data_IF_245956151782
#
_entry.id   IF_245956151782
#
_cell.length_a   1.000
_cell.length_b   1.000
_cell.length_c   1.000
_cell.angle_alpha   90.00
_cell.angle_beta   90.00
_cell.angle_gamma   90.00
#
_symmetry.space_group_name_H-M   'P 1'
#
loop_
_entity.id
_entity.type
_entity.pdbx_description
1 polymer ?
#
# COMPACT_ATOMS: atom_id res chain seq x y z
N UNK A 1 -24.66 -7.31 24.44
CA UNK A 1 -25.47 -5.96 24.46
C UNK A 1 -26.15 -5.45 22.82
N UNK A 2 -26.85 -5.60 22.86
CA UNK A 2 -27.76 -5.42 21.66
C UNK A 2 -27.22 -3.96 20.73
N UNK A 3 -26.75 -4.81 19.66
CA UNK A 3 -26.23 -4.17 18.77
C UNK A 3 -27.34 -3.38 17.76
N UNK A 4 -27.23 -1.86 18.41
CA UNK A 4 -27.70 -0.68 17.41
C UNK A 4 -27.29 -0.94 16.31
N UNK A 5 -27.82 -1.08 14.94
CA UNK A 5 -27.30 -0.98 13.13
C UNK A 5 -27.90 0.40 13.49
N UNK A 6 -27.52 1.68 13.01
CA UNK A 6 -28.39 2.97 12.42
C UNK A 6 -29.31 2.73 11.58
N UNK A 7 -30.52 3.13 11.45
CA UNK A 7 -31.16 2.97 10.01
C UNK A 7 -31.00 4.02 9.32
N UNK A 8 -31.28 4.27 7.57
CA UNK A 8 -31.31 4.90 6.66
C UNK A 8 -32.71 6.08 7.25
N UNK A 9 -31.41 6.98 8.15
CA UNK A 9 -32.19 8.19 8.48
C UNK A 9 -31.33 9.05 9.68
N UNK A 10 -30.24 8.06 10.13
CA UNK A 10 -29.91 8.39 11.81
C UNK A 10 -28.36 9.47 10.90
N UNK A 11 -28.51 10.76 11.52
CA UNK A 11 -27.27 11.10 11.80
C UNK A 11 -26.23 10.12 11.77
N UNK A 12 -24.96 10.17 10.92
CA UNK A 12 -23.74 9.65 11.67
C UNK A 12 -23.01 10.08 12.64
N UNK A 13 -23.35 10.69 13.44
CA UNK A 13 -22.44 11.51 14.22
C UNK A 13 -23.70 12.07 14.90
N UNK A 14 -24.10 12.04 16.21
CA UNK A 14 -24.78 12.75 17.61
C UNK A 14 -24.12 14.37 17.18
N UNK A 15 -25.31 15.30 17.43
CA UNK A 15 -24.46 16.89 17.13
C UNK A 15 -23.84 16.94 18.59
N UNK A 16 -23.56 15.88 19.68
CA UNK A 16 -23.19 15.86 20.77
C UNK A 16 -21.41 15.41 20.53
N UNK A 17 -21.29 14.47 19.76
CA UNK A 17 -20.11 14.08 19.55
C UNK A 17 -19.52 14.41 18.28
N UNK A 18 -20.03 16.01 17.49
CA UNK A 18 -19.41 16.73 16.63
C UNK A 18 -18.46 17.56 17.91
N UNK A 19 -16.81 16.99 17.65
CA UNK A 19 -16.49 17.95 18.45
C UNK A 19 -15.98 19.21 17.76
N UNK A 20 -16.25 20.56 18.93
CA UNK A 20 -15.48 21.49 18.34
C UNK A 20 -14.36 21.06 17.70
N UNK A 21 -13.95 21.44 16.48
CA UNK A 21 -12.73 21.69 15.34
C UNK A 21 -12.02 22.31 16.73
N UNK A 22 -10.72 21.86 16.58
CA UNK A 22 -9.87 22.29 17.47
C UNK A 22 -9.34 23.63 17.45
N UNK A 23 -9.61 24.41 17.81
CA UNK A 23 -9.23 26.26 16.74
C UNK A 23 -7.99 25.83 15.82
N UNK A 24 -8.69 26.41 14.63
CA UNK A 24 -7.55 26.65 13.47
C UNK A 24 -6.07 27.63 14.31
N UNK A 25 -5.93 27.95 15.42
CA UNK A 25 -4.72 28.76 15.82
C UNK A 25 -4.55 28.70 17.54
N UNK A 26 -3.45 27.95 18.10
CA UNK A 26 -3.33 28.10 19.35
C UNK A 26 -3.66 29.05 19.90
N UNK A 27 -4.18 29.38 20.57
CA UNK A 27 -4.72 30.92 21.85
C UNK A 27 -3.75 31.81 21.97
N UNK A 28 -3.63 32.66 21.76
CA UNK A 28 -2.57 33.66 21.62
C UNK A 28 -1.96 34.12 23.00
N UNK A 29 -2.56 33.49 23.77
CA UNK A 29 -1.76 32.82 25.24
C UNK A 29 -0.78 32.21 25.45
N UNK A 30 -0.80 31.33 24.19
CA UNK A 30 0.74 30.39 24.67
C UNK A 30 1.81 30.91 24.21
N UNK A 31 2.82 31.14 25.13
CA UNK A 31 4.28 32.00 25.06
C UNK A 31 5.48 31.34 24.21
N UNK A 32 5.18 32.18 22.85
CA UNK A 32 5.95 32.02 21.69
C UNK A 32 7.48 32.32 22.18
N UNK A 33 7.86 30.77 23.07
CA UNK A 33 9.35 31.27 23.84
C UNK A 33 10.35 31.16 23.09
N UNK A 34 11.29 31.67 21.72
CA UNK A 34 11.61 32.38 21.08
C UNK A 34 11.48 34.13 20.99
N UNK A 35 12.00 35.00 21.51
CA UNK A 35 12.08 36.10 21.04
C UNK A 35 12.34 36.67 19.92
N UNK A 36 13.47 35.53 19.13
CA UNK A 36 14.22 35.86 17.29
C UNK A 36 12.81 35.28 16.57
N UNK A 37 11.40 34.71 17.12
CA UNK A 37 10.90 33.96 15.84
C UNK A 37 9.86 35.85 15.55
N UNK A 38 10.02 35.83 14.15
CA UNK A 38 9.26 36.96 13.50
C UNK A 38 8.49 35.86 12.29
N UNK A 39 7.02 35.99 12.90
CA UNK A 39 6.41 35.25 12.20
C UNK A 39 5.74 35.95 10.69
N UNK A 40 6.28 36.85 10.22
CA UNK A 40 6.50 37.68 8.52
C UNK A 40 7.20 37.04 8.08
N UNK A 41 8.65 36.84 8.69
CA UNK A 41 9.67 36.67 7.91
C UNK A 41 9.74 35.17 7.18
N UNK A 42 9.59 34.90 5.96
CA UNK A 42 9.09 33.90 5.22
C UNK A 42 10.61 32.59 5.31
N UNK A 43 9.83 31.63 4.91
CA UNK A 43 10.88 29.89 5.56
C UNK A 43 11.79 30.62 4.18
N UNK A 44 13.33 30.01 4.31
CA UNK A 44 14.19 29.84 2.85
C UNK A 44 13.24 28.67 2.33
N UNK A 45 12.82 27.62 2.10
CA UNK A 45 12.09 27.26 1.25
C UNK A 45 10.89 27.64 0.50
N UNK A 46 10.41 29.13 0.78
CA UNK A 46 9.54 29.68 0.03
C UNK A 46 10.40 30.89 -1.41
N UNK A 47 11.62 30.68 -0.89
CA UNK A 47 12.45 30.89 -2.18
C UNK A 47 12.76 29.72 -3.05
N UNK A 48 13.20 30.24 -4.79
CA UNK A 48 13.66 29.07 -5.28
C UNK A 48 15.33 28.86 -5.09
N UNK A 49 15.47 27.58 -5.44
CA UNK A 49 16.86 27.63 -5.03
C UNK A 49 17.41 27.76 -6.14
N UNK A 50 18.58 28.56 -6.08
CA UNK A 50 19.83 29.38 -7.08
C UNK A 50 21.17 29.30 -6.76
N UNK A 51 21.63 28.94 -8.03
CA UNK A 51 23.13 29.10 -7.53
C UNK A 51 23.66 30.46 -6.64
N UNK A 52 23.20 30.91 -5.79
CA UNK A 52 23.49 32.26 -4.94
C UNK A 52 23.01 31.94 -3.64
N UNK A 53 21.91 31.09 -3.57
CA UNK A 53 21.69 30.72 -2.14
C UNK A 53 21.17 29.05 -1.47
N UNK A 54 21.42 28.16 -2.57
CA UNK A 54 21.38 26.41 -2.20
C UNK A 54 22.30 25.76 -1.30
N UNK A 55 23.46 27.05 -0.77
CA UNK A 55 23.70 26.12 0.53
C UNK A 55 22.81 26.89 1.72
N UNK A 56 22.12 28.10 1.83
CA UNK A 56 20.60 28.54 2.47
C UNK A 56 20.16 27.38 2.69
N UNK A 57 19.21 26.30 1.99
CA UNK A 57 18.61 25.86 2.09
C UNK A 57 18.63 23.85 2.77
N UNK A 58 20.62 24.10 2.87
CA UNK A 58 21.12 22.62 3.45
C UNK A 58 21.18 22.95 5.02
N UNK A 59 20.81 21.97 5.36
CA UNK A 59 20.93 21.91 6.77
C UNK A 59 22.74 21.10 7.51
N UNK A 60 23.47 22.09 7.50
CA UNK A 60 24.74 21.89 7.41
C UNK A 60 24.90 21.04 8.55
N UNK A 61 24.27 20.97 9.90
CA UNK A 61 24.58 20.32 11.17
C UNK A 61 24.29 18.73 11.09
N UNK A 62 22.75 18.56 10.16
CA UNK A 62 22.45 17.16 9.82
C UNK A 62 23.49 16.72 8.77
N UNK A 63 23.93 17.51 7.69
CA UNK A 63 24.97 17.00 6.87
C UNK A 63 25.76 16.43 7.54
N UNK A 64 26.58 16.94 8.80
CA UNK A 64 27.70 16.94 9.45
C UNK A 64 27.32 15.83 10.17
N UNK A 65 26.36 15.13 10.69
CA UNK A 65 25.85 14.23 11.55
C UNK A 65 25.39 13.05 11.30
N UNK A 66 24.68 13.15 9.69
CA UNK A 66 24.79 11.92 8.78
C UNK A 66 25.77 11.80 8.15
N UNK A 67 26.02 12.80 7.29
CA UNK A 67 27.08 12.33 6.39
C UNK A 67 28.53 12.41 6.77
N UNK A 68 28.71 13.10 7.63
CA UNK A 68 30.64 13.33 8.13
C UNK A 68 31.18 12.51 8.99
N UNK A 69 30.04 12.22 9.97
CA UNK A 69 30.49 11.26 11.25
C UNK A 69 30.69 9.76 10.57
N UNK A 70 30.13 9.08 10.38
CA UNK A 70 29.84 7.62 9.40
C UNK A 70 31.21 7.79 8.23
N UNK A 71 31.45 9.00 7.61
CA UNK A 71 32.27 9.13 6.73
C UNK A 71 33.72 8.79 7.35
N UNK A 72 33.92 9.95 8.47
CA UNK A 72 35.15 9.90 9.05
C UNK A 72 35.24 8.26 10.16
N UNK A 73 34.34 7.72 10.45
CA UNK A 73 34.03 6.03 10.26
C UNK A 73 34.47 5.01 10.22
N UNK A 74 34.39 5.03 8.61
CA UNK A 74 34.40 4.63 7.49
C UNK A 74 35.92 4.75 7.37
N UNK A 75 36.32 6.54 7.39
CA UNK A 75 38.19 6.14 7.37
C UNK A 75 38.85 6.06 8.41
N UNK A 76 38.08 5.80 9.18
CA UNK A 76 39.00 5.52 11.10
C UNK A 76 38.69 3.86 10.96
N UNK A 77 37.90 3.10 10.21
CA UNK A 77 37.55 1.39 9.98
C UNK A 77 38.91 1.03 8.97
N UNK A 78 39.47 2.08 8.38
CA UNK A 78 40.56 1.12 8.00
C UNK A 78 42.08 0.95 8.48
N UNK A 79 42.08 1.89 9.69
CA UNK A 79 43.21 1.56 10.72
C UNK A 79 42.87 0.84 12.04
N UNK A 80 41.68 0.37 12.02
CA UNK A 80 40.94 0.31 12.84
C UNK A 80 40.37 -1.86 12.64
N UNK A 81 41.36 -3.01 13.36
CA UNK A 81 41.08 -4.01 12.92
C UNK A 81 39.61 -4.22 13.65
N UNK A 82 38.91 -5.27 12.71
CA UNK A 82 37.45 -5.70 13.35
C UNK A 82 37.90 -6.83 13.88
N UNK A 83 37.90 -7.17 15.20
CA UNK A 83 37.46 -7.97 15.48
C UNK A 83 36.26 -8.87 15.89
N UNK A 84 36.29 -10.34 15.63
CA UNK A 84 34.97 -11.41 15.88
C UNK A 84 34.43 -10.41 17.26
N UNK A 85 34.64 -10.67 18.15
CA UNK A 85 34.28 -10.18 19.31
C UNK A 85 33.04 -8.91 18.94
N UNK A 86 33.61 -7.76 18.26
CA UNK A 86 33.59 -6.74 18.32
C UNK A 86 32.39 -6.81 16.76
N UNK A 87 32.26 -7.41 16.26
CA UNK A 87 31.76 -7.82 14.92
C UNK A 87 30.13 -8.11 14.97
N UNK A 88 30.27 -9.19 16.15
CA UNK A 88 29.01 -9.88 16.64
C UNK A 88 28.17 -8.92 17.72
N UNK A 89 29.00 -7.95 18.37
CA UNK A 89 28.33 -7.07 19.16
C UNK A 89 27.80 -5.71 18.04
N UNK A 90 28.39 -5.61 17.37
CA UNK A 90 27.64 -4.32 16.18
C UNK A 90 26.91 -4.51 15.82
N UNK A 91 27.06 -6.48 15.47
CA UNK A 91 25.29 -6.93 14.94
C UNK A 91 24.33 -7.25 15.77
N UNK A 92 24.58 -7.42 16.82
CA UNK A 92 23.83 -7.85 18.04
C UNK A 92 22.99 -6.37 18.28
N UNK A 93 23.64 -5.44 18.53
CA UNK A 93 23.26 -3.96 18.89
C UNK A 93 22.87 -3.21 17.54
N UNK A 94 23.40 -3.22 16.60
CA UNK A 94 22.30 -2.82 15.21
C UNK A 94 20.67 -3.73 15.34
N UNK A 95 20.54 -5.10 15.38
CA UNK A 95 19.07 -5.43 16.51
C UNK A 95 18.32 -4.61 17.14
N UNK A 96 19.12 -4.13 18.37
CA UNK A 96 18.61 -4.23 19.40
C UNK A 96 18.30 -2.52 19.16
N UNK A 97 18.66 -1.45 18.69
CA UNK A 97 19.05 -0.24 18.12
C UNK A 97 18.12 -0.05 16.82
N UNK A 98 17.28 -1.23 16.19
CA UNK A 98 16.86 -1.24 14.93
C UNK A 98 14.88 -1.63 15.67
N UNK A 99 15.17 -2.93 16.77
CA UNK A 99 13.93 -2.95 17.38
C UNK A 99 13.50 -1.82 18.45
N UNK A 100 14.17 -1.25 18.84
CA UNK A 100 14.10 0.36 19.52
C UNK A 100 13.23 1.43 18.26
N UNK A 101 12.97 1.09 17.23
CA UNK A 101 12.58 2.08 16.00
C UNK A 101 11.80 1.10 16.03
N UNK A 102 11.68 -0.09 15.48
CA UNK A 102 10.29 -0.38 14.78
C UNK A 102 9.53 -1.33 15.51
N UNK A 103 9.83 -1.87 16.86
CA UNK A 103 9.13 -2.14 17.84
C UNK A 103 8.68 -0.81 18.62
N UNK A 104 9.42 -0.17 19.15
CA UNK A 104 9.50 1.25 20.30
C UNK A 104 8.36 1.86 19.37
N UNK A 105 9.24 3.10 18.77
CA UNK A 105 8.79 3.91 17.99
C UNK A 105 7.49 4.21 17.19
N UNK A 106 7.91 3.04 16.04
CA UNK A 106 6.76 2.69 15.25
C UNK A 106 5.56 1.89 15.45
N UNK A 107 5.61 0.56 15.97
CA UNK A 107 4.78 0.00 16.86
C UNK A 107 3.72 0.59 17.96
N UNK A 108 4.58 0.43 18.81
CA UNK A 108 4.22 0.98 20.20
C UNK A 108 3.26 2.49 20.68
N UNK A 109 4.52 3.52 19.81
CA UNK A 109 4.66 4.33 19.94
C UNK A 109 3.22 5.67 19.08
N UNK A 110 3.62 4.72 17.67
CA UNK A 110 3.59 6.04 16.50
C UNK A 110 1.95 4.92 16.61
N UNK A 111 1.72 3.80 16.33
CA UNK A 111 0.43 3.08 16.01
C UNK A 111 -0.31 2.72 17.02
N UNK A 112 0.32 2.48 18.34
CA UNK A 112 -0.38 1.97 19.53
C UNK A 112 -0.82 0.63 19.30
N UNK A 113 -0.10 -0.24 18.36
CA UNK A 113 -0.60 -1.31 18.13
C UNK A 113 -0.20 -2.57 19.05
N UNK A 114 0.14 -2.06 20.03
CA UNK A 114 0.15 -2.72 21.19
C UNK A 114 0.45 -2.01 22.49
N UNK A 115 0.57 -3.25 23.68
CA UNK A 115 1.02 -2.61 25.00
C UNK A 115 2.12 -2.99 25.73
N UNK A 116 2.91 -2.49 26.57
CA UNK A 116 4.19 -2.71 26.93
C UNK A 116 4.22 -3.06 28.65
N UNK A 117 5.15 -3.76 29.36
CA UNK A 117 5.30 -3.67 30.64
C UNK A 117 6.59 -2.16 30.74
N UNK A 118 6.19 -1.33 31.91
CA UNK A 118 7.18 -0.52 32.24
C UNK A 118 8.94 -1.07 31.66
N UNK A 119 9.68 -1.98 32.06
CA UNK A 119 10.63 -2.63 31.83
C UNK A 119 10.96 -2.35 30.22
N UNK A 120 10.04 -3.19 29.48
CA UNK A 120 9.95 -3.38 28.26
C UNK A 120 10.04 -1.69 27.55
N UNK A 121 9.49 -1.38 28.04
CA UNK A 121 9.15 0.65 27.42
C UNK A 121 10.57 1.19 27.67
N UNK A 122 10.86 1.01 28.54
CA UNK A 122 12.10 1.88 28.87
C UNK A 122 13.89 1.32 28.38
N UNK A 123 13.35 -0.19 27.86
CA UNK A 123 14.34 -1.19 27.30
C UNK A 123 14.03 -0.05 25.90
N UNK A 124 13.37 -0.46 24.87
CA UNK A 124 12.95 0.10 23.93
C UNK A 124 13.14 1.89 23.91
N UNK A 125 13.24 2.30 24.77
CA UNK A 125 13.37 4.04 24.32
C UNK A 125 14.73 3.86 24.66
N UNK A 126 15.54 3.17 25.74
CA UNK A 126 16.92 3.41 25.19
C UNK A 126 17.44 2.77 24.47
N UNK A 127 16.79 2.16 24.08
CA UNK A 127 18.17 1.55 22.55
C UNK A 127 18.04 1.91 21.37
N UNK A 128 16.44 2.57 21.17
CA UNK A 128 16.16 3.52 20.27
C UNK A 128 16.79 4.68 20.20
N UNK A 129 17.00 5.56 21.35
CA UNK A 129 17.73 6.88 21.56
C UNK A 129 19.10 6.09 20.55
N UNK A 130 19.76 5.08 21.26
CA UNK A 130 21.01 4.26 20.56
C UNK A 130 20.56 4.50 18.95
N UNK A 131 19.91 4.71 18.41
CA UNK A 131 19.57 4.78 16.66
C UNK A 131 19.74 5.53 16.24
N UNK A 132 19.32 6.78 16.84
CA UNK A 132 20.25 8.68 16.95
C UNK A 132 19.05 9.34 15.35
N UNK A 133 17.72 9.07 15.17
CA UNK A 133 17.06 9.21 14.73
C UNK A 133 15.33 10.29 15.33
N UNK A 134 15.84 10.53 16.62
CA UNK A 134 15.11 11.94 16.92
C UNK A 134 14.71 11.36 18.27
N UNK A 135 14.00 11.95 19.24
CA UNK A 135 13.79 11.38 20.55
C UNK A 135 12.24 10.71 20.05
N UNK A 136 11.44 9.99 20.82
CA UNK A 136 9.94 9.35 20.47
C UNK A 136 8.99 9.97 19.82
N UNK A 137 8.90 11.02 20.67
CA UNK A 137 8.07 11.90 20.94
C UNK A 137 8.23 13.02 19.32
N UNK A 138 9.54 13.06 18.55
CA UNK A 138 9.69 13.73 17.86
C UNK A 138 9.47 12.95 16.25
N UNK A 139 9.94 11.76 16.59
CA UNK A 139 9.49 10.16 15.49
C UNK A 139 8.42 10.43 15.03
N UNK A 140 7.18 9.77 16.23
CA UNK A 140 6.40 9.24 16.22
C UNK A 140 5.34 10.77 15.47
N UNK A 141 5.52 11.85 15.89
CA UNK A 141 4.68 12.83 15.88
C UNK A 141 4.74 13.14 14.02
N UNK A 142 6.25 12.81 13.72
CA UNK A 142 6.46 12.77 12.13
C UNK A 142 5.53 12.02 11.59
N UNK A 143 6.32 10.55 12.03
CA UNK A 143 5.29 9.32 11.33
C UNK A 143 3.87 8.95 10.95
N UNK A 144 3.17 9.74 12.46
CA UNK A 144 1.32 9.63 12.37
C UNK A 144 1.25 11.02 11.22
N UNK A 145 2.31 11.82 10.85
CA UNK A 145 2.11 13.11 9.89
C UNK A 145 1.94 12.61 8.73
N UNK A 146 3.08 11.55 8.39
CA UNK A 146 3.58 10.68 7.12
C UNK A 146 2.00 9.90 7.13
N UNK A 147 1.73 9.20 7.77
CA UNK A 147 0.65 8.19 7.73
C UNK A 147 -0.73 9.10 7.43
N UNK A 148 -0.89 9.90 7.99
CA UNK A 148 -2.39 11.00 7.64
C UNK A 148 -1.98 11.99 6.34
N UNK A 149 -0.85 12.48 5.90
CA UNK A 149 -0.37 12.97 5.04
C UNK A 149 0.09 12.28 3.53
N UNK A 150 0.21 11.15 3.68
CA UNK A 150 1.00 10.89 2.86
C UNK A 150 0.95 10.65 1.02
N UNK A 151 1.96 11.50 0.51
CA UNK A 151 2.39 11.93 -0.63
C UNK A 151 1.82 13.10 -0.56
N UNK A 152 1.67 13.71 0.47
CA UNK A 152 1.31 15.19 -0.26
C UNK A 152 2.69 15.84 0.41
N UNK A 153 2.23 17.72 -0.05
CA UNK A 153 3.34 18.49 0.27
C UNK A 153 3.28 18.74 2.05
N UNK A 154 2.02 17.73 2.81
CA UNK A 154 2.33 17.82 4.45
C UNK A 154 3.17 16.86 5.25
N UNK A 155 3.45 15.88 3.92
CA UNK A 155 4.47 14.79 4.43
C UNK A 155 5.70 15.16 4.50
N UNK A 156 6.33 14.64 5.60
CA UNK A 156 7.39 15.18 6.26
C UNK A 156 8.76 14.30 5.12
N UNK A 157 8.42 13.50 4.62
CA UNK A 157 9.50 12.43 3.57
C UNK A 157 8.70 12.38 2.98
N UNK A 158 7.84 13.13 1.67
CA UNK A 158 7.02 12.79 0.60
C UNK A 158 8.07 12.17 -0.48
N UNK A 159 7.67 11.19 -1.40
CA UNK A 159 7.93 10.48 -2.18
C UNK A 159 8.78 11.03 -3.51
N UNK A 160 7.27 11.96 -3.23
CA UNK A 160 6.92 12.86 -4.32
C UNK A 160 7.91 13.93 -4.93
N UNK A 161 8.84 14.01 -3.73
CA UNK A 161 10.07 14.49 -4.10
C UNK A 161 11.23 14.10 -4.47
N UNK A 162 11.03 12.97 -4.87
CA UNK A 162 12.04 12.37 -5.33
C UNK A 162 12.35 10.95 -4.53
N UNK A 163 12.88 10.11 -4.80
CA UNK A 163 13.64 9.37 -4.44
C UNK A 163 15.34 9.52 -3.13
N UNK A 164 15.75 10.33 -3.77
CA UNK A 164 17.02 10.70 -2.94
C UNK A 164 16.40 11.82 -1.96
N UNK A 165 15.17 12.10 -2.24
CA UNK A 165 14.62 13.28 -0.73
C UNK A 165 14.18 12.34 0.12
N UNK A 166 13.10 11.48 -0.19
CA UNK A 166 12.41 10.80 0.56
C UNK A 166 13.83 9.55 1.53
N UNK A 167 15.06 9.39 0.71
CA UNK A 167 16.03 8.61 1.44
C UNK A 167 16.52 9.59 2.68
N UNK A 168 17.32 10.67 1.99
CA UNK A 168 18.36 11.27 3.08
C UNK A 168 18.10 12.99 2.92
N UNK A 169 17.32 13.83 1.50
CA UNK A 169 16.86 14.90 1.31
C UNK A 169 16.25 15.69 2.39
N UNK A 170 15.34 14.62 2.92
CA UNK A 170 14.64 15.14 4.03
C UNK A 170 14.85 15.65 5.41
N UNK A 171 16.41 14.79 5.95
CA UNK A 171 16.94 15.08 7.29
C UNK A 171 18.36 16.37 6.52
N UNK A 172 18.77 16.36 5.26
CA UNK A 172 19.79 17.61 5.17
C UNK A 172 19.57 18.49 4.74
N UNK A 173 18.39 18.46 4.69
CA UNK A 173 17.58 20.21 3.48
C UNK A 173 16.66 20.30 4.88
N UNK A 174 16.93 21.75 4.82
CA UNK A 174 15.99 22.53 5.85
C UNK A 174 14.07 22.05 5.50
N UNK A 175 13.53 22.05 6.85
CA UNK A 175 12.07 21.61 6.15
C UNK A 175 11.63 22.92 6.84
N UNK A 176 10.07 23.48 5.74
CA UNK A 176 9.53 24.37 6.90
C UNK A 176 8.43 24.09 7.89
N UNK A 177 8.53 24.14 9.04
CA UNK A 177 7.68 22.99 10.42
C UNK A 177 6.42 23.57 10.14
N UNK A 178 5.61 24.70 9.50
CA UNK A 178 4.39 25.67 9.15
C UNK A 178 4.11 24.53 7.95
N UNK A 179 4.54 23.79 7.32
CA UNK A 179 4.07 22.69 5.68
C UNK A 179 3.94 21.65 6.65
N UNK A 180 4.24 21.19 7.58
CA UNK A 180 4.04 19.51 7.93
C UNK A 180 3.17 19.75 8.76
N UNK A 181 2.46 18.10 8.30
CA UNK A 181 0.45 17.65 8.57
C UNK A 181 0.95 18.49 10.54
N UNK A 182 -0.32 18.43 10.80
CA UNK A 182 -0.11 18.07 12.49
C UNK A 182 -0.84 16.99 12.79
N UNK A 183 -0.57 16.19 13.87
CA UNK A 183 -1.15 15.03 14.29
C UNK A 183 -1.55 15.37 16.14
N UNK A 184 -2.51 14.79 16.27
CA UNK A 184 -2.31 14.38 17.84
C UNK A 184 -1.57 14.04 17.92
N UNK A 185 -1.22 14.03 19.59
CA UNK A 185 -0.13 13.34 20.25
C UNK A 185 0.10 13.75 21.98
N UNK A 186 -1.22 14.19 22.32
CA UNK A 186 -2.00 14.10 23.25
C UNK A 186 -1.18 12.78 24.50
N UNK A 187 -1.46 11.77 24.15
CA UNK A 187 -0.88 10.24 24.47
C UNK A 187 0.56 10.47 24.86
N UNK A 188 1.66 10.76 23.62
CA UNK A 188 3.02 10.77 24.11
C UNK A 188 3.76 12.02 25.03
N UNK A 189 2.43 13.14 25.32
CA UNK A 189 2.94 13.95 26.09
C UNK A 189 2.90 13.20 27.63
N UNK A 190 1.80 12.21 27.65
CA UNK A 190 1.15 11.78 28.62
C UNK A 190 1.89 10.69 29.21
N UNK A 191 2.76 9.82 28.44
CA UNK A 191 3.59 9.08 28.61
C UNK A 191 4.96 9.59 29.37
N UNK A 192 5.42 9.24 30.51
CA UNK A 192 6.31 9.39 31.33
C UNK A 192 7.57 9.28 30.51
N UNK A 193 7.50 7.70 30.35
CA UNK A 193 8.72 6.93 29.74
C UNK A 193 9.22 8.14 28.47
N UNK A 194 7.87 8.46 27.28
CA UNK A 194 8.26 9.42 26.17
C UNK A 194 8.76 10.31 26.65
N UNK A 195 8.39 11.30 27.76
CA UNK A 195 8.76 12.91 28.43
C UNK A 195 10.04 12.61 28.77
N UNK A 196 10.38 12.07 29.48
CA UNK A 196 11.76 11.31 30.45
C UNK A 196 12.61 11.39 28.80
N UNK A 197 12.61 10.94 28.24
CA UNK A 197 13.44 10.38 26.75
C UNK A 197 13.97 11.60 26.02
N UNK A 198 12.84 12.17 25.76
CA UNK A 198 12.72 13.27 24.98
C UNK A 198 13.45 14.59 25.98
N UNK A 199 13.10 14.39 27.08
CA UNK A 199 14.18 15.89 28.13
C UNK A 199 15.43 15.28 28.23
N UNK A 200 15.74 14.05 28.25
CA UNK A 200 17.59 13.65 28.16
C UNK A 200 17.76 13.39 27.04
N UNK A 201 16.97 13.47 25.39
CA UNK A 201 17.30 12.47 24.68
C UNK A 201 18.48 12.90 24.24
N UNK A 202 19.81 13.98 24.12
CA UNK A 202 20.86 14.47 24.10
C UNK A 202 21.88 13.22 24.69
N UNK A 203 21.56 13.66 25.84
CA UNK A 203 22.38 12.57 26.80
C UNK A 203 22.25 11.00 26.49
N UNK A 204 21.06 10.44 26.49
CA UNK A 204 20.51 9.30 25.95
C UNK A 204 21.38 8.88 24.30
N UNK A 205 21.03 9.51 23.13
CA UNK A 205 22.03 9.64 22.18
C UNK A 205 23.37 9.45 22.39
N UNK A 206 24.31 10.39 23.03
CA UNK A 206 25.42 10.23 23.45
C UNK A 206 26.22 9.18 23.65
N UNK A 207 24.83 8.67 25.18
CA UNK A 207 25.15 7.09 26.16
C UNK A 207 25.07 5.91 25.08
N UNK A 208 23.88 5.32 24.65
CA UNK A 208 23.11 5.11 24.49
C UNK A 208 23.91 4.59 22.83
N UNK A 209 24.29 5.70 21.69
CA UNK A 209 24.51 5.50 20.59
C UNK A 209 26.26 5.27 20.40
N UNK A 210 26.64 5.51 21.39
CA UNK A 210 28.49 5.99 21.55
C UNK A 210 29.19 5.33 22.61
N UNK A 211 28.87 5.75 23.72
CA UNK A 211 29.75 5.53 25.07
C UNK A 211 28.96 3.88 25.72
N UNK A 212 27.72 3.27 25.38
CA UNK A 212 27.57 1.98 26.06
C UNK A 212 27.91 1.00 25.18
N UNK A 213 28.06 0.73 23.41
CA UNK A 213 28.75 0.27 22.82
C UNK A 213 30.25 0.10 22.72
N UNK A 214 31.09 1.13 23.17
CA UNK A 214 32.29 1.53 23.11
C UNK A 214 32.40 0.50 24.47
N UNK A 215 32.06 1.08 25.80
CA UNK A 215 32.36 -0.11 26.78
C UNK A 215 32.12 -1.22 27.15
N UNK A 216 31.32 -1.64 26.32
CA UNK A 216 31.03 -3.28 26.58
C UNK A 216 32.13 -3.74 25.35
N UNK A 217 32.58 -3.15 24.41
CA UNK A 217 33.31 -3.84 23.88
C UNK A 217 35.26 -3.40 24.68
N UNK A 218 35.26 -2.43 25.13
CA UNK A 218 36.16 -1.88 25.82
C UNK A 218 36.67 -2.99 27.33
N UNK A 219 35.69 -2.80 28.03
CA UNK A 219 35.55 -3.84 29.22
C UNK A 219 35.69 -4.85 29.16
N UNK A 220 34.67 -5.25 28.70
CA UNK A 220 34.19 -7.00 27.85
C UNK A 220 35.63 -7.70 27.14
N UNK A 221 36.30 -7.22 26.63
CA UNK A 221 37.22 -7.60 25.92
C UNK A 221 38.65 -6.63 24.98
N UNK A 222 38.34 -5.53 25.59
CA UNK A 222 40.10 -4.76 25.50
C UNK A 222 40.07 -3.75 24.40
N UNK A 223 38.19 -4.14 23.42
CA UNK A 223 38.73 -3.45 22.08
C UNK A 223 37.64 -1.75 22.09
N UNK A 224 38.41 -0.73 22.47
CA UNK A 224 37.83 0.28 23.16
C UNK A 224 37.74 0.82 21.54
N UNK A 225 38.66 1.10 20.64
CA UNK A 225 38.58 1.82 19.47
C UNK A 225 37.52 1.12 18.66
N UNK A 226 37.19 -0.47 18.27
CA UNK A 226 36.57 -1.08 17.59
C UNK A 226 34.95 -0.82 18.11
N UNK A 227 35.10 -0.84 19.45
CA UNK A 227 33.71 -0.59 19.86
C UNK A 227 32.91 1.09 19.39
N UNK A 228 34.00 1.80 19.63
CA UNK A 228 33.31 3.27 19.25
C UNK A 228 33.46 3.19 17.77
N UNK A 229 34.03 2.70 16.77
CA UNK A 229 33.99 2.78 15.34
C UNK A 229 32.99 1.89 14.76
N UNK A 230 32.60 0.64 15.13
CA UNK A 230 32.60 -0.43 14.43
C UNK A 230 30.73 -0.40 15.52
N UNK A 231 30.90 -0.54 16.55
CA UNK A 231 29.50 -0.58 17.72
C UNK A 231 28.87 0.53 17.78
N UNK A 232 29.62 1.85 17.39
CA UNK A 232 29.20 3.30 17.91
C UNK A 232 28.83 3.75 16.11
N UNK A 233 29.89 4.47 15.54
CA UNK A 233 29.67 5.08 14.60
C UNK A 233 29.23 4.40 13.18
N UNK A 234 29.93 3.58 12.93
CA UNK A 234 29.20 2.56 11.86
C UNK A 234 27.75 2.27 11.57
N UNK A 235 27.64 1.47 13.05
CA UNK A 235 26.54 0.69 13.38
C UNK A 235 25.11 1.41 13.48
N UNK A 236 25.36 2.75 13.81
CA UNK A 236 24.54 4.42 13.76
C UNK A 236 24.13 4.82 12.39
N UNK A 237 25.14 4.52 11.73
CA UNK A 237 25.16 4.77 10.14
C UNK A 237 24.05 3.74 9.13
N UNK A 238 23.97 2.69 9.55
CA UNK A 238 23.29 1.34 9.07
C UNK A 238 22.35 1.23 9.36
N UNK A 239 21.79 1.15 10.93
CA UNK A 239 20.40 1.90 11.65
C UNK A 239 19.54 2.74 10.42
N UNK A 240 20.46 4.15 10.26
CA UNK A 240 19.76 5.08 9.90
C UNK A 240 20.03 4.63 8.52
N UNK A 241 20.40 3.92 7.40
CA UNK A 241 20.48 4.20 6.42
C UNK A 241 19.21 2.95 6.07
N UNK A 242 19.02 2.03 6.51
CA UNK A 242 18.04 1.17 6.86
C UNK A 242 16.82 1.44 7.02
N UNK A 243 16.28 2.68 8.33
CA UNK A 243 15.04 3.46 8.25
C UNK A 243 15.01 4.13 7.11
N UNK A 244 15.79 4.60 6.17
CA UNK A 244 15.29 5.65 5.37
C UNK A 244 15.07 5.24 4.41
N UNK A 245 15.92 3.70 4.16
CA UNK A 245 14.82 2.55 2.97
C UNK A 245 13.72 2.64 3.19
N UNK A 246 13.08 2.68 4.47
CA UNK A 246 11.61 2.70 4.59
C UNK A 246 10.45 3.51 3.77
N UNK A 247 11.44 5.02 3.94
CA UNK A 247 10.59 6.23 3.38
C UNK A 247 11.05 6.55 1.88
N UNK A 248 12.06 5.68 1.07
CA UNK A 248 12.51 5.51 -0.18
C UNK A 248 11.86 4.47 -0.77
N UNK A 249 12.73 3.14 -0.62
CA UNK A 249 12.66 1.82 -1.31
C UNK A 249 11.52 1.72 -1.07
N UNK A 250 10.62 1.61 0.13
CA UNK A 250 9.40 1.39 0.40
C UNK A 250 7.92 1.55 -0.08
N UNK A 251 8.51 3.16 -0.51
CA UNK A 251 7.49 3.78 -1.82
C UNK A 251 8.19 3.87 -3.16
N UNK A 252 8.72 3.21 -3.30
CA UNK A 252 9.34 2.80 -5.34
C UNK A 252 9.28 1.36 -5.81
N UNK A 253 9.93 0.79 -4.84
CA UNK A 253 10.40 -1.05 -5.13
C UNK A 253 9.36 -1.64 -4.62
N UNK A 254 8.18 -2.45 -5.34
CA UNK A 254 7.59 -3.71 -4.93
C UNK A 254 6.14 -3.54 -5.36
N UNK A 255 4.94 -4.12 -4.95
CA UNK A 255 3.62 -4.51 -5.54
C UNK A 255 2.72 -3.75 -4.65
N UNK A 256 1.49 -3.44 -4.82
CA UNK A 256 0.36 -3.03 -4.16
C UNK A 256 -0.97 -3.92 -4.01
N UNK A 257 -0.63 -4.89 -3.00
CA UNK A 257 -1.32 -6.02 -3.50
C UNK A 257 -3.25 -5.27 -2.44
N UNK A 258 -2.68 -4.24 -1.77
CA UNK A 258 -4.04 -3.99 -0.61
C UNK A 258 -4.84 -2.73 -1.45
N UNK A 259 -3.88 -1.50 -1.65
CA UNK A 259 -4.21 -0.26 -1.86
C UNK A 259 -3.52 0.54 -2.72
N UNK A 260 -3.74 1.01 -4.01
CA UNK A 260 -2.60 1.79 -4.56
C UNK A 260 -3.07 3.22 -4.86
N UNK A 261 -3.63 3.98 -4.50
CA UNK A 261 -4.07 5.45 -3.97
C UNK A 261 -2.86 5.86 -3.97
N UNK A 262 -1.73 5.51 -2.91
CA UNK A 262 -0.31 5.94 -2.65
C UNK A 262 0.15 5.41 -3.04
N UNK A 263 1.49 5.46 -2.53
CA UNK A 263 2.70 5.05 -3.04
C UNK A 263 3.89 3.90 -2.33
N UNK A 264 2.90 3.82 -1.11
CA UNK A 264 4.19 2.71 -0.30
C UNK A 264 3.47 1.08 -1.60
N UNK A 265 4.65 0.25 -0.93
CA UNK A 265 4.57 -0.93 -2.20
C UNK A 265 5.65 -1.98 -0.58
N UNK A 266 4.64 -3.31 -1.08
CA UNK A 266 5.26 -4.29 -0.52
C UNK A 266 6.55 -5.07 -1.02
N UNK A 267 7.72 -5.16 -0.52
CA UNK A 267 8.86 -5.62 -1.34
C UNK A 267 9.51 -6.68 -0.47
N UNK A 268 10.23 -7.85 -0.13
CA UNK A 268 10.67 -8.75 0.39
C UNK A 268 12.48 -8.03 0.37
N UNK A 269 13.49 -7.32 -0.20
CA UNK A 269 14.39 -7.10 -0.39
C UNK A 269 14.67 -6.10 1.07
N UNK A 270 12.88 -5.09 0.83
CA UNK A 270 12.84 -3.78 1.45
C UNK A 270 12.67 -4.44 2.57
N UNK A 271 12.08 -5.77 3.43
CA UNK A 271 11.84 -6.04 4.11
C UNK A 271 12.99 -6.85 5.28
N UNK A 272 14.00 -7.23 4.20
CA UNK A 272 15.43 -7.48 4.52
C UNK A 272 16.04 -6.42 5.18
N UNK A 273 16.34 -5.25 4.05
CA UNK A 273 17.01 -4.24 4.48
C UNK A 273 16.56 -3.25 5.96
N UNK A 274 15.47 -3.55 5.83
CA UNK A 274 14.63 -2.81 6.73
C UNK A 274 13.81 -3.78 8.09
N UNK A 275 14.28 -4.38 8.47
CA UNK A 275 14.28 -5.42 9.90
C UNK A 275 12.85 -5.70 9.50
N UNK A 276 12.05 -5.81 8.26
CA UNK A 276 10.53 -6.29 8.75
C UNK A 276 9.95 -5.24 7.94
N UNK A 277 10.19 -4.14 7.29
CA UNK A 277 8.94 -3.01 7.45
C UNK A 277 8.67 -2.50 6.24
N UNK A 278 9.43 -3.67 5.15
CA UNK A 278 9.70 -3.77 3.84
C UNK A 278 7.78 -4.24 3.18
N UNK A 279 7.20 -4.70 4.28
CA UNK A 279 5.76 -4.47 3.81
C UNK A 279 4.90 -3.64 3.85
N UNK A 280 5.14 -3.10 2.99
CA UNK A 280 4.95 -1.03 3.65
C UNK A 280 3.45 -0.92 2.99
N UNK A 281 2.72 -1.40 1.95
CA UNK A 281 1.41 -1.19 1.48
C UNK A 281 0.59 -2.03 2.15
N UNK A 282 1.43 -3.08 3.02
CA UNK A 282 0.13 -3.58 4.33
C UNK A 282 -0.04 -2.71 5.44
N UNK A 283 1.33 -2.40 5.99
CA UNK A 283 1.05 -0.98 6.95
C UNK A 283 0.30 -0.04 6.86
N UNK A 284 0.68 0.75 5.30
CA UNK A 284 -0.03 1.99 5.35
C UNK A 284 -1.69 1.65 5.19
N UNK A 285 -2.12 0.50 4.63
CA UNK A 285 -3.38 0.05 4.85
C UNK A 285 -4.05 -0.06 6.14
N UNK A 286 -3.28 -0.87 7.12
CA UNK A 286 -3.65 -1.69 8.47
C UNK A 286 -2.55 -0.56 9.42
N UNK A 287 -2.21 0.21 9.54
CA UNK A 287 -1.18 0.83 10.70
C UNK A 287 -1.43 0.46 12.20
N UNK A 288 -2.57 0.15 12.43
CA UNK A 288 -2.69 -0.34 13.54
C UNK A 288 -2.56 -1.83 13.60
N UNK A 289 -2.23 -2.64 12.83
CA UNK A 289 -1.87 -3.98 12.53
C UNK A 289 -0.19 -4.35 13.24
N UNK A 290 0.18 -4.82 14.33
CA UNK A 290 1.23 -5.01 14.93
C UNK A 290 2.21 -5.52 14.05
N UNK A 291 1.48 -6.29 12.95
CA UNK A 291 2.73 -6.71 12.34
C UNK A 291 2.62 -6.15 10.77
N UNK A 292 3.76 -5.71 10.08
CA UNK A 292 3.91 -5.47 8.71
C UNK A 292 4.01 -6.58 7.63
N UNK A 293 4.39 -7.41 7.89
CA UNK A 293 4.33 -8.65 7.34
C UNK A 293 2.89 -9.81 8.27
N UNK A 294 1.94 -10.36 7.36
CA UNK A 294 0.99 -11.08 7.62
C UNK A 294 1.23 -12.86 7.75
N UNK A 295 2.04 -12.62 6.52
CA UNK A 295 1.96 -14.54 6.61
C UNK A 295 3.27 -14.93 7.23
N UNK A 296 3.50 -16.29 7.60
CA UNK A 296 4.21 -16.60 8.90
C UNK A 296 6.07 -16.75 8.70
N UNK A 297 5.89 -16.78 6.96
CA UNK A 297 7.35 -17.11 6.67
C UNK A 297 7.34 -15.54 5.82
N UNK A 298 7.30 -14.76 5.87
CA UNK A 298 7.30 -13.07 5.70
C UNK A 298 8.12 -12.64 6.57
N UNK A 299 9.32 -11.81 6.31
CA UNK A 299 10.14 -11.48 7.11
C UNK A 299 9.69 -10.57 7.98
N UNK A 300 9.25 -10.58 9.41
CA UNK A 300 9.46 -9.52 10.01
C UNK A 300 9.69 -9.57 11.72
N UNK A 301 11.29 -9.87 11.67
CA UNK A 301 11.73 -9.96 12.95
C UNK A 301 11.09 -9.43 14.43
N UNK A 302 10.24 -8.35 13.46
CA UNK A 302 9.85 -7.52 14.89
C UNK A 302 8.61 -8.15 15.33
N UNK A 303 7.75 -8.51 14.16
CA UNK A 303 6.39 -9.12 14.48
C UNK A 303 7.08 -10.52 15.62
N UNK A 304 7.85 -11.08 15.43
CA UNK A 304 8.62 -12.43 16.22
C UNK A 304 8.44 -11.91 17.66
N UNK A 305 9.60 -10.77 17.65
CA UNK A 305 9.91 -10.47 19.00
C UNK A 305 8.59 -10.21 20.01
N UNK A 306 7.67 -8.93 19.39
CA UNK A 306 6.95 -8.45 20.09
C UNK A 306 6.01 -9.87 20.18
N UNK A 307 5.19 -11.26 19.31
CA UNK A 307 4.54 -12.37 19.58
C UNK A 307 5.68 -12.91 21.20
N UNK A 308 6.63 -12.88 21.03
CA UNK A 308 7.53 -13.87 22.13
C UNK A 308 7.54 -12.94 23.65
N UNK A 309 7.54 -12.00 23.14
CA UNK A 309 7.30 -10.70 24.81
C UNK A 309 5.86 -10.95 24.92
N UNK A 310 4.69 -10.90 24.19
CA UNK A 310 3.36 -11.38 24.34
C UNK A 310 3.74 -12.93 25.53
N UNK A 311 4.31 -13.74 24.88
CA UNK A 311 4.49 -15.38 25.35
C UNK A 311 5.03 -14.75 27.00
N UNK A 312 6.05 -14.11 27.16
CA UNK A 312 6.66 -13.45 28.34
C UNK A 312 6.26 -12.75 29.11
N UNK A 313 4.66 -12.13 28.44
CA UNK A 313 3.91 -11.26 29.90
C UNK A 313 4.92 -9.61 29.75
N UNK A 314 5.59 -9.40 28.78
CA UNK A 314 6.29 -8.32 28.51
C UNK A 314 5.50 -7.69 27.46
N UNK A 315 4.52 -7.73 26.77
CA UNK A 315 3.96 -7.40 25.96
C UNK A 315 2.72 -8.06 25.91
N UNK A 316 1.12 -6.86 25.69
CA UNK A 316 -0.02 -7.28 25.83
C UNK A 316 -0.75 -6.50 24.97
N UNK A 317 -2.28 -6.64 24.57
CA UNK A 317 -3.29 -6.28 23.95
C UNK A 317 -2.56 -5.95 22.48
N UNK A 318 -2.07 -6.93 21.74
CA UNK A 318 -1.71 -6.97 20.81
C UNK A 318 -2.94 -6.78 19.06
N UNK A 319 -2.84 -5.85 18.79
CA UNK A 319 -3.80 -5.44 17.35
C UNK A 319 -3.77 -6.40 16.54
N UNK A 320 -4.65 -6.85 15.74
CA UNK A 320 -4.38 -7.55 14.39
C UNK A 320 -5.70 -7.29 13.61
N UNK A 321 -5.97 -6.90 12.60
CA UNK A 321 -6.96 -7.07 11.66
C UNK A 321 -7.71 -7.77 11.16
N UNK A 322 -8.99 -8.63 11.30
CA UNK A 322 -9.50 -9.60 10.87
C UNK A 322 -9.15 -10.05 10.06
N UNK A 323 -8.95 -11.47 9.32
CA UNK A 323 -8.28 -11.97 8.29
C UNK A 323 -9.63 -11.49 6.77
N UNK A 324 -10.96 -11.52 7.29
CA UNK A 324 -11.73 -11.49 6.23
C UNK A 324 -11.59 -9.54 5.71
N UNK A 325 -11.21 -8.54 6.57
CA UNK A 325 -11.01 -7.32 6.02
C UNK A 325 -9.79 -7.30 5.08
N UNK A 326 -8.57 -8.10 4.99
CA UNK A 326 -7.24 -7.89 5.12
C UNK A 326 -7.80 -8.42 3.42
N UNK A 327 -8.67 -9.88 3.29
CA UNK A 327 -8.71 -10.38 2.58
C UNK A 327 -9.74 -9.79 1.12
N UNK A 328 -10.24 -8.59 2.18
CA UNK A 328 -11.62 -8.00 1.22
C UNK A 328 -10.65 -6.90 0.65
N UNK A 329 -9.52 -6.37 1.06
CA UNK A 329 -8.25 -5.22 0.26
C UNK A 329 -7.73 -6.07 -0.93
N UNK A 330 -7.03 -7.50 -0.44
CA UNK A 330 -6.45 -8.17 -1.57
C UNK A 330 -7.69 -8.78 -2.57
N UNK A 331 -8.67 -8.99 -2.59
CA UNK A 331 -9.71 -9.42 -3.64
C UNK A 331 -10.51 -7.71 -4.72
N UNK A 332 -10.40 -6.93 -3.53
CA UNK A 332 -10.85 -5.28 -4.04
C UNK A 332 -9.92 -4.90 -5.41
N UNK A 333 -8.28 -5.50 -4.45
CA UNK A 333 -7.20 -4.74 -5.54
C UNK A 333 -6.64 -5.61 -6.84
N UNK A 334 -6.96 -6.61 -6.63
CA UNK A 334 -6.53 -7.38 -7.58
C UNK A 334 -7.93 -7.45 -8.40
N UNK A 335 -9.15 -7.33 -8.42
CA UNK A 335 -10.11 -6.84 -9.38
C UNK A 335 -9.94 -5.91 -10.34
N UNK A 336 -9.73 -4.71 -9.36
CA UNK A 336 -9.29 -3.36 -9.90
C UNK A 336 -7.99 -3.81 -10.85
N UNK A 337 -7.00 -4.27 -11.03
CA UNK A 337 -5.87 -4.87 -11.48
C UNK A 337 -6.37 -5.41 -12.85
N UNK A 338 -7.05 -6.96 -12.85
CA UNK A 338 -7.93 -7.53 -14.05
C UNK A 338 -9.27 -6.35 -14.59
N UNK A 339 -9.61 -5.76 -14.15
CA UNK A 339 -10.91 -4.82 -14.43
C UNK A 339 -9.80 -3.90 -15.89
N UNK A 340 -8.51 -3.08 -15.41
CA UNK A 340 -7.50 -2.44 -16.06
C UNK A 340 -6.91 -3.55 -17.42
N UNK A 341 -6.74 -5.03 -16.76
CA UNK A 341 -6.00 -5.82 -17.88
C UNK A 341 -7.26 -6.09 -18.89
N UNK A 342 -8.50 -5.94 -18.13
CA UNK A 342 -9.84 -6.52 -19.60
C UNK A 342 -9.98 -5.41 -20.17
N UNK A 343 -9.60 -3.91 -19.71
CA UNK A 343 -10.36 -2.86 -20.87
C UNK A 343 -8.82 -2.29 -22.23
N UNK A 344 -7.88 -3.41 -21.82
CA UNK A 344 -7.09 -3.30 -23.10
C UNK A 344 -7.55 -4.44 -24.07
N UNK A 345 -8.30 -5.62 -23.77
CA UNK A 345 -8.64 -6.82 -24.70
C UNK A 345 -10.02 -6.12 -25.45
N UNK A 346 -9.54 -6.80 -26.50
CA UNK A 346 -11.02 -6.56 -27.52
C UNK A 346 -11.99 -7.45 -27.27
N UNK A 347 -13.33 -7.51 -26.93
CA UNK A 347 -14.22 -7.98 -26.74
C UNK A 347 -15.42 -7.81 -27.80
N UNK A 348 -15.18 -7.18 -28.76
CA UNK A 348 -16.08 -6.76 -29.79
C UNK A 348 -17.15 -5.84 -29.60
N UNK A 349 -17.78 -5.24 -29.90
CA UNK A 349 -19.07 -4.45 -29.78
C UNK A 349 -20.12 -4.67 -28.26
N UNK A 350 -20.33 -4.33 -27.43
CA UNK A 350 -21.38 -4.30 -26.58
C UNK A 350 -22.40 -4.08 -26.94
N UNK A 351 -22.96 -5.32 -26.64
CA UNK A 351 -24.46 -5.86 -26.90
C UNK A 351 -25.47 -4.38 -26.89
N UNK A 352 -25.43 -3.88 -25.82
CA UNK A 352 -26.26 -2.37 -25.84
C UNK A 352 -26.03 -1.36 -27.01
N UNK A 353 -24.64 -1.86 -27.93
CA UNK A 353 -25.01 -0.72 -28.87
C UNK A 353 -24.63 -1.70 -30.27
N UNK A 354 -25.20 -2.96 -30.33
CA UNK A 354 -25.47 -3.36 -31.41
C UNK A 354 -26.84 -3.42 -31.91
N UNK A 355 -26.84 -3.05 -33.26
CA UNK A 355 -28.27 -2.74 -33.48
C UNK A 355 -29.22 -4.23 -33.60
N UNK A 356 -30.75 -3.54 -33.58
CA UNK A 356 -31.62 -4.74 -33.90
C UNK A 356 -32.25 -5.14 -35.08
N UNK A 357 -31.87 -6.15 -35.45
CA UNK A 357 -32.34 -6.82 -36.63
C UNK A 357 -33.58 -7.22 -36.92
N UNK A 358 -34.51 -7.79 -37.81
CA UNK A 358 -35.79 -8.35 -37.97
C UNK A 358 -34.80 -9.94 -38.35
N UNK A 359 -35.59 -11.08 -38.41
CA UNK A 359 -35.39 -12.21 -38.25
C UNK A 359 -35.29 -12.66 -39.85
N UNK A 360 -36.38 -11.68 -40.87
CA UNK A 360 -36.30 -11.77 -41.92
C UNK A 360 -35.07 -11.10 -42.60
N UNK A 361 -34.95 -9.75 -42.30
CA UNK A 361 -33.69 -8.79 -43.00
C UNK A 361 -32.25 -9.76 -42.38
N UNK A 362 -31.72 -10.71 -41.37
CA UNK A 362 -31.13 -11.68 -40.89
C UNK A 362 -30.76 -12.54 -42.67
N UNK A 363 -32.37 -13.45 -42.52
CA UNK A 363 -32.18 -14.23 -43.27
C UNK A 363 -31.61 -14.11 -45.05
N UNK A 364 -32.37 -12.52 -44.90
CA UNK A 364 -32.06 -12.49 -46.51
C UNK A 364 -30.50 -11.74 -46.35
N UNK A 365 -30.18 -11.06 -45.97
CA UNK A 365 -28.54 -10.73 -45.64
C UNK A 365 -27.40 -12.05 -46.08
N UNK A 366 -28.27 -13.30 -44.90
CA UNK A 366 -27.35 -14.33 -45.49
C UNK A 366 -27.45 -14.91 -46.49
N UNK A 367 -29.04 -14.99 -47.35
CA UNK A 367 -29.02 -15.32 -48.48
C UNK A 367 -27.93 -14.70 -49.70
N UNK A 368 -27.50 -13.36 -49.32
CA UNK A 368 -27.47 -12.37 -50.17
C UNK A 368 -25.98 -12.29 -49.86
N UNK A 369 -25.44 -13.61 -49.79
CA UNK A 369 -23.54 -13.46 -49.90
C UNK A 369 -23.07 -13.78 -48.13
N UNK A 370 -23.48 -12.74 -47.55
CA UNK A 370 -23.00 -12.68 -45.71
C UNK A 370 -22.86 -13.54 -44.67
N UNK A 371 -22.23 -13.92 -44.18
CA UNK A 371 -21.69 -15.06 -43.72
C UNK A 371 -22.13 -14.96 -41.89
N UNK A 372 -23.58 -15.08 -42.54
CA UNK A 372 -24.72 -14.66 -40.98
C UNK A 372 -24.73 -15.63 -40.30
N UNK A 373 -24.37 -15.81 -39.03
CA UNK A 373 -24.90 -16.78 -37.46
C UNK A 373 -25.89 -16.22 -36.53
N UNK A 374 -26.56 -16.75 -36.21
CA UNK A 374 -27.30 -16.11 -34.90
C UNK A 374 -27.05 -17.14 -33.67
N UNK A 375 -26.49 -16.79 -32.51
CA UNK A 375 -25.98 -17.76 -31.19
C UNK A 375 -26.42 -16.72 -30.46
N UNK A 376 -27.59 -17.50 -29.35
CA UNK A 376 -27.85 -16.89 -28.18
C UNK A 376 -29.09 -15.44 -28.71
N UNK A 377 -29.18 -15.69 -29.58
CA UNK A 377 -30.27 -13.99 -30.15
C UNK A 377 -29.13 -12.78 -31.17
N UNK A 378 -27.52 -13.44 -30.50
CA UNK A 378 -26.55 -12.05 -31.41
C UNK A 378 -26.52 -12.60 -32.62
N UNK A 379 -25.86 -11.73 -33.25
CA UNK A 379 -26.42 -12.16 -34.87
C UNK A 379 -24.52 -11.88 -35.26
N UNK A 380 -23.82 -12.90 -35.75
CA UNK A 380 -22.35 -13.00 -35.87
C UNK A 380 -21.87 -13.09 -37.49
N UNK A 381 -20.87 -11.86 -37.66
CA UNK A 381 -20.37 -11.76 -39.20
C UNK A 381 -19.44 -12.93 -39.30
N UNK A 382 -19.39 -13.92 -39.61
CA UNK A 382 -18.42 -15.17 -39.76
C UNK A 382 -17.70 -15.55 -41.24
N UNK A 383 -18.07 -14.21 -41.89
CA UNK A 383 -17.61 -14.36 -43.76
C UNK A 383 -16.42 -14.85 -43.87
N UNK A 384 -15.37 -13.82 -42.96
CA UNK A 384 -13.80 -14.10 -42.92
C UNK A 384 -13.72 -15.29 -42.48
N UNK A 385 -14.02 -15.85 -41.29
CA UNK A 385 -13.69 -17.03 -40.67
C UNK A 385 -14.40 -18.12 -40.69
N UNK A 386 -14.47 -18.47 -41.63
CA UNK A 386 -15.73 -19.58 -42.36
C UNK A 386 -14.80 -20.21 -42.94
N UNK A 387 -13.30 -19.69 -43.80
CA UNK A 387 -12.32 -20.47 -44.27
C UNK A 387 -11.64 -21.41 -42.94
N UNK A 388 -11.54 -20.55 -42.16
CA UNK A 388 -10.57 -20.78 -40.99
C UNK A 388 -11.08 -21.59 -39.83
N UNK A 389 -12.11 -21.67 -39.94
CA UNK A 389 -12.92 -22.36 -39.26
C UNK A 389 -12.43 -24.21 -38.55
N UNK A 390 -11.81 -24.48 -37.62
CA UNK A 390 -11.07 -25.78 -37.05
C UNK A 390 -12.45 -27.01 -37.27
N UNK A 391 -13.30 -27.01 -37.61
CA UNK A 391 -14.38 -27.89 -37.53
C UNK A 391 -14.96 -28.22 -38.55
N UNK A 392 -13.96 -27.69 -39.64
CA UNK A 392 -14.39 -27.40 -41.20
C UNK A 392 -15.23 -26.39 -41.60
N UNK A 393 -15.51 -25.96 -43.05
CA UNK A 393 -16.31 -25.22 -44.01
C UNK A 393 -17.88 -25.36 -43.68
N UNK A 394 -17.62 -27.01 -44.08
CA UNK A 394 -18.86 -27.32 -44.25
C UNK A 394 -20.43 -27.43 -42.96
N UNK A 395 -19.44 -27.27 -42.15
CA UNK A 395 -20.11 -27.38 -40.86
C UNK A 395 -20.36 -26.04 -40.01
N UNK A 396 -19.98 -24.94 -40.28
CA UNK A 396 -20.02 -23.68 -40.57
C UNK A 396 -21.34 -23.12 -41.26
N UNK A 397 -21.22 -23.15 -42.48
CA UNK A 397 -22.17 -22.89 -43.95
C UNK A 397 -23.28 -23.78 -43.06
N UNK A 398 -23.13 -24.89 -42.55
CA UNK A 398 -25.04 -25.34 -41.93
C UNK A 398 -25.33 -24.64 -41.12
N UNK A 399 -25.09 -23.50 -41.11
CA UNK A 399 -25.65 -22.77 -39.67
C UNK A 399 -25.73 -21.23 -40.19
N UNK A 400 -25.52 -21.02 -41.21
CA UNK A 400 -25.76 -19.48 -41.87
C UNK A 400 -26.55 -19.13 -42.41
N UNK A 401 -27.43 -17.91 -41.74
CA UNK A 401 -28.68 -18.02 -42.10
C UNK A 401 -29.69 -18.23 -40.88
N UNK A 402 -29.29 -19.74 -39.87
CA UNK A 402 -30.26 -20.21 -38.76
C UNK A 402 -29.69 -19.66 -37.37
N UNK A 403 -29.94 -19.84 -36.82
CA UNK A 403 -30.14 -20.01 -34.99
C UNK A 403 -29.41 -21.07 -34.33
N UNK A 404 -27.85 -20.66 -34.69
CA UNK A 404 -26.91 -22.60 -35.11
C UNK A 404 -26.83 -22.42 -33.10
N UNK A 405 -27.47 -21.94 -32.05
CA UNK A 405 -27.12 -21.88 -30.48
C UNK A 405 -27.09 -23.35 -30.17
N UNK A 406 -28.02 -24.01 -30.27
CA UNK A 406 -27.62 -25.30 -30.07
C UNK A 406 -26.17 -26.26 -31.03
N UNK A 407 -26.40 -25.63 -32.05
CA UNK A 407 -25.00 -26.56 -32.06
C UNK A 407 -23.76 -25.91 -31.94
N UNK A 408 -23.87 -24.59 -31.62
CA UNK A 408 -22.46 -24.31 -30.66
C UNK A 408 -22.32 -24.54 -29.17
N UNK A 409 -23.49 -24.65 -28.41
CA UNK A 409 -23.27 -24.90 -26.96
C UNK A 409 -23.67 -26.35 -26.58
N UNK A 410 -23.23 -27.47 -27.47
CA UNK A 410 -23.49 -28.98 -27.14
C UNK A 410 -24.30 -29.70 -27.61
N UNK A 411 -24.93 -29.10 -28.44
CA UNK A 411 -25.97 -29.78 -29.48
C UNK A 411 -25.30 -30.88 -30.36
N UNK A 412 -24.27 -29.79 -31.14
CA UNK A 412 -23.57 -30.71 -31.96
C UNK A 412 -22.07 -30.87 -31.41
N UNK A 413 -21.57 -29.76 -31.04
CA UNK A 413 -19.78 -29.21 -30.46
C UNK A 413 -20.19 -28.43 -29.36
N UNK A 414 -19.58 -28.72 -27.99
CA UNK A 414 -19.92 -27.60 -26.59
C UNK A 414 -18.54 -26.67 -26.88
N UNK A 415 -18.63 -25.76 -27.38
CA UNK A 415 -17.38 -24.85 -27.92
C UNK A 415 -16.41 -24.36 -26.74
N UNK A 416 -15.35 -24.44 -27.07
CA UNK A 416 -14.23 -24.07 -25.68
C UNK A 416 -14.58 -22.36 -25.52
N UNK A 417 -13.77 -21.98 -24.36
CA UNK A 417 -13.65 -20.47 -24.00
C UNK A 417 -13.39 -19.48 -25.18
N UNK A 418 -11.93 -20.19 -25.69
CA UNK A 418 -11.63 -19.35 -26.77
C UNK A 418 -12.48 -19.26 -27.73
N UNK A 419 -12.92 -20.34 -28.56
CA UNK A 419 -14.21 -19.90 -29.59
C UNK A 419 -15.22 -18.99 -28.68
N UNK A 420 -15.61 -19.44 -27.97
CA UNK A 420 -16.73 -18.20 -27.09
C UNK A 420 -15.61 -16.35 -27.47
N UNK A 421 -14.69 -17.17 -26.86
CA UNK A 421 -14.17 -15.44 -27.36
C UNK A 421 -14.07 -14.28 -28.62
N UNK A 422 -13.49 -15.52 -29.19
CA UNK A 422 -13.47 -15.39 -30.62
C UNK A 422 -14.69 -14.94 -31.17
N UNK A 423 -16.11 -15.87 -31.22
CA UNK A 423 -17.03 -15.16 -31.65
C UNK A 423 -17.68 -13.74 -31.14
N UNK A 424 -17.17 -13.72 -29.63
CA UNK A 424 -17.18 -12.38 -29.28
C UNK A 424 -16.81 -10.69 -29.80
N UNK A 425 -16.08 -11.08 -30.78
CA UNK A 425 -15.45 -10.64 -32.04
C UNK A 425 -16.09 -10.25 -33.13
N UNK A 426 -16.97 -10.94 -33.31
CA UNK A 426 -17.69 -11.10 -35.03
C UNK A 426 -18.82 -10.17 -34.42
N UNK A 427 -19.62 -10.19 -33.56
CA UNK A 427 -20.90 -9.19 -33.59
C UNK A 427 -21.32 -8.25 -34.48
N UNK A 428 -22.67 -8.16 -34.95
CA UNK A 428 -23.29 -7.37 -35.68
C UNK A 428 -23.99 -6.55 -35.75
N UNK A 429 -24.71 -7.57 -35.09
CA UNK A 429 -25.93 -7.16 -34.72
C UNK A 429 -27.16 -8.87 -33.46
N UNK A 430 -28.42 -8.19 -33.14
CA UNK A 430 -29.07 -8.64 -32.02
C UNK A 430 -30.49 -9.02 -33.17
N UNK A 431 -30.82 -10.21 -32.75
CA UNK A 431 -32.60 -10.30 -33.85
C UNK A 431 -33.18 -9.66 -32.91
N UNK A 432 -34.53 -8.93 -33.54
CA UNK A 432 -35.89 -8.53 -33.10
C UNK A 432 -36.49 -9.85 -32.26
N UNK A 433 -37.36 -10.27 -30.67
CA UNK A 433 -37.44 -10.85 -30.26
C UNK A 433 -36.53 -12.71 -29.60
N UNK A 434 -35.06 -12.02 -30.11
CA UNK A 434 -34.15 -13.08 -29.31
C UNK A 434 -34.72 -13.20 -27.55
N UNK A 435 -34.85 -13.77 -26.67
CA UNK A 435 -35.44 -13.43 -25.72
C UNK A 435 -34.51 -13.11 -24.44
N UNK A 436 -33.06 -13.55 -24.80
CA UNK A 436 -32.77 -13.72 -24.27
C UNK A 436 -32.12 -11.92 -23.83
N UNK A 437 -31.68 -11.64 -25.61
CA UNK A 437 -30.79 -10.52 -25.26
C UNK A 437 -31.97 -9.23 -25.38
N UNK A 438 -33.42 -9.45 -25.43
CA UNK A 438 -34.70 -8.52 -25.38
C UNK A 438 -34.96 -8.33 -24.14
N UNK A 439 -34.51 -9.51 -23.42
CA UNK A 439 -35.27 -9.63 -21.45
C UNK A 439 -33.82 -8.45 -21.11
N UNK A 440 -32.36 -8.78 -21.69
CA UNK A 440 -31.24 -7.80 -21.04
C UNK A 440 -31.41 -6.36 -21.37
N UNK A 441 -31.69 -6.14 -22.72
CA UNK A 441 -31.88 -4.78 -22.92
C UNK A 441 -33.37 -3.89 -22.79
N UNK A 442 -34.44 -5.03 -22.40
CA UNK A 442 -35.32 -4.02 -21.62
C UNK A 442 -35.21 -4.11 -20.13
N UNK A 443 -34.22 -4.96 -19.86
CA UNK A 443 -34.24 -4.97 -18.27
C UNK A 443 -32.87 -4.04 -18.02
N UNK A 444 -32.49 -3.84 -18.93
CA UNK A 444 -31.27 -2.42 -18.72
C UNK A 444 -32.05 -1.35 -19.33
N UNK A 445 -33.49 -1.12 -19.47
CA UNK A 445 -33.91 -0.08 -19.84
C UNK A 445 -35.16 0.43 -18.71
N UNK A 446 -35.70 -0.88 -18.01
CA UNK A 446 -36.70 -0.41 -16.89
C UNK A 446 -36.17 -0.47 -15.30
N UNK A 447 -35.06 -1.49 -15.17
CA UNK A 447 -33.72 -1.49 -14.08
C UNK A 447 -32.51 -0.51 -14.26
N UNK A 448 -32.58 0.06 -12.92
CA UNK A 448 -31.34 0.42 -12.86
C UNK A 448 -30.13 -0.68 -12.77
N UNK A 449 -30.20 -1.46 -13.84
CA UNK A 449 -29.13 -2.84 -13.73
C UNK A 449 -27.57 -2.22 -13.21
N UNK A 450 -27.50 -2.50 -12.40
CA UNK A 450 -26.45 -2.02 -12.13
C UNK A 450 -25.27 -2.07 -12.78
N UNK A 451 -24.93 -1.19 -13.48
CA UNK A 451 -23.49 -1.36 -14.47
C UNK A 451 -22.68 -1.04 -13.78
N UNK A 452 -21.67 -2.36 -13.43
CA UNK A 452 -21.01 -2.93 -12.90
C UNK A 452 -19.50 -1.49 -13.03
N UNK A 453 -19.42 -0.90 -12.55
CA UNK A 453 -18.32 0.31 -12.75
C UNK A 453 -17.22 -0.03 -11.83
N UNK A 454 -15.85 0.30 -12.11
CA UNK A 454 -14.78 -0.17 -11.66
C UNK A 454 -14.65 1.27 -10.63
N UNK A 455 -13.36 0.64 -9.63
CA UNK A 455 -13.06 1.83 -9.27
C UNK A 455 -13.20 3.47 -8.96
N UNK A 456 -13.13 3.70 -10.66
CA UNK A 456 -12.80 4.81 -11.70
C UNK A 456 -14.24 5.42 -12.37
N UNK A 457 -14.94 4.51 -11.99
CA UNK A 457 -16.22 4.50 -12.67
C UNK A 457 -16.67 3.93 -13.95
N UNK A 458 -15.52 3.38 -14.52
CA UNK A 458 -15.62 2.60 -15.97
C UNK A 458 -16.29 1.40 -16.03
N UNK A 459 -17.85 0.89 -16.89
CA UNK A 459 -18.32 0.21 -17.09
C UNK A 459 -17.20 -0.67 -17.22
N UNK A 460 -17.71 -2.15 -16.92
CA UNK A 460 -17.15 -3.68 -15.90
C UNK A 460 -18.33 -4.86 -16.58
N UNK A 461 -18.22 -5.32 -17.87
CA UNK A 461 -19.21 -6.78 -17.30
C UNK A 461 -18.27 -7.73 -16.98
N UNK A 462 -19.28 -8.82 -15.92
CA UNK A 462 -18.15 -9.58 -15.15
C UNK A 462 -18.41 -11.02 -16.57
N UNK A 463 -17.10 -11.93 -15.94
CA UNK A 463 -17.06 -12.74 -16.52
C UNK A 463 -18.19 -14.09 -15.92
N UNK A 464 -18.82 -13.86 -16.56
CA UNK A 464 -20.42 -15.17 -16.42
C UNK A 464 -21.40 -14.72 -17.21
N UNK A 465 -21.32 -13.05 -17.11
CA UNK A 465 -22.39 -12.22 -17.98
C UNK A 465 -22.07 -12.02 -19.64
N UNK A 466 -21.12 -12.90 -20.17
CA UNK A 466 -21.21 -13.06 -21.80
C UNK A 466 -22.24 -14.17 -22.12
N UNK A 467 -23.53 -13.72 -23.04
CA UNK A 467 -24.49 -14.12 -23.36
C UNK A 467 -24.10 -15.26 -24.26
N UNK A 468 -23.00 -15.90 -24.49
CA UNK A 468 -22.81 -17.07 -25.38
C UNK A 468 -22.57 -17.96 -24.33
N UNK A 469 -22.54 -17.51 -23.52
CA UNK A 469 -22.45 -19.08 -22.15
C UNK A 469 -23.35 -19.19 -21.50
N UNK A 470 -24.75 -19.81 -22.53
CA UNK A 470 -25.20 -20.51 -21.62
C UNK A 470 -25.19 -21.08 -20.38
N UNK A 471 -25.43 -20.93 -19.20
CA UNK A 471 -25.00 -22.22 -17.93
C UNK A 471 -26.52 -22.50 -17.73
N UNK A 472 -27.05 -23.89 -18.55
CA UNK A 472 -27.50 -25.16 -18.12
C UNK A 472 -28.09 -25.55 -19.03
N UNK A 473 -28.13 -27.15 -19.08
CA UNK A 473 -29.00 -28.02 -20.40
C UNK A 473 -30.24 -28.27 -19.93
N UNK A 474 -31.40 -28.09 -20.93
CA UNK A 474 -32.46 -28.43 -20.52
C UNK A 474 -32.97 -29.63 -20.33
N UNK A 475 -33.02 -30.08 -19.17
CA UNK A 475 -33.63 -31.80 -18.92
C UNK A 475 -34.47 -31.95 -20.20
N UNK A 476 -34.50 -33.11 -21.07
CA UNK A 476 -35.11 -33.70 -21.30
C UNK A 476 -36.10 -33.90 -21.01
N UNK A 477 -37.76 -33.17 -21.35
CA UNK A 477 -38.64 -33.85 -20.75
C UNK A 477 -39.22 -34.88 -21.70
N UNK A 478 -39.13 -36.02 -20.54
CA UNK A 478 -39.54 -37.07 -21.53
C UNK A 478 -40.51 -37.90 -22.24
N UNK A 479 -40.16 -38.26 -23.21
CA UNK A 479 -41.34 -39.14 -24.67
C UNK A 479 -41.64 -40.42 -23.66
N UNK A 480 -42.51 -40.60 -23.20
CA UNK A 480 -43.22 -41.72 -22.41
C UNK A 480 -43.58 -42.11 -24.26
#
# INVERSE_FOLDING_TARGET
MPSHQPVAGDEAVKPEFLSEQPSPMAKTSEPNRNPKYDPAKKHITEYPITRQNWYKHVDWLNVYFIGGIPLMGCIAAWWTPLTMKTLLWSVLYYYWTGLGITAGYHRLWSHTSYKATRPLEIFLALVGAGAVEGSIRWWSRNHRAHHRYTDTDKDPYSVHKGLLYSHIGWMVMKQNPKRIGRTDISDLNDDAVVVFQHRHYVKLVIFMGIIFPTLVSGLGWGDWMGGFIYAGILRIFFVQQATFCVNSLAHWLGDQPFDDRNSPRDHVVTALVTLGEGYHNFHHEFPSDYRNAIEWFQYDPTKWCIWTWKQLGLAYDLKQFRANEIEKGRVQQAQKKLDQKRAKLDWGVPLDQLPVMEWDDYVDQAKNGRGLVAIAGVIHDVTDFIQDHPGGKAMIRSGLGKDATAMFNGGVYDHSNAAHNLLSTMRVGVIRGGCEVEIWKRANQTKNVEVFKDSNGQRVVRAGEQPTKVRQPMVSAGAA
#
